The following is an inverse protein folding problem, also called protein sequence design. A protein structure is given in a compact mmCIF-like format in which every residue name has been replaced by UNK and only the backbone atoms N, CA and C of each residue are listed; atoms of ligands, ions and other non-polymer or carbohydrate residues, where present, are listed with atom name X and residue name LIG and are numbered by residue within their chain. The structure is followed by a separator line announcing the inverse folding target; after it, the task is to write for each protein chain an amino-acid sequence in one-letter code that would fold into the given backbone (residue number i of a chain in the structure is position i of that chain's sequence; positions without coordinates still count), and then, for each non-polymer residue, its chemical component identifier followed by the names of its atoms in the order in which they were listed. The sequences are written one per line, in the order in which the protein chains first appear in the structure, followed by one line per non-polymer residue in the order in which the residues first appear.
data_IF_145255302275
#
_entry.id   IF_145255302275
#
_cell.length_a   1.000
_cell.length_b   1.000
_cell.length_c   1.000
_cell.angle_alpha   90.00
_cell.angle_beta   90.00
_cell.angle_gamma   90.00
#
_symmetry.space_group_name_H-M   'P 1'
#
loop_
_entity.id
_entity.type
_entity.pdbx_description
1 polymer ?
#
# COMPACT_ATOMS: atom_id res chain seq x y z
N UNK A 1 4.90 -28.09 8.01
CA UNK A 1 6.04 -28.77 7.53
C UNK A 1 5.84 -28.54 6.15
N UNK A 2 5.26 -29.37 5.25
CA UNK A 2 4.81 -29.19 4.02
C UNK A 2 5.00 -27.92 3.34
N UNK A 3 4.30 -26.51 3.36
CA UNK A 3 4.46 -25.26 3.28
C UNK A 3 5.97 -24.82 2.83
N UNK A 4 6.84 -25.26 4.38
CA UNK A 4 8.21 -25.15 4.31
C UNK A 4 8.81 -25.80 3.02
N UNK A 5 8.71 -26.96 3.06
CA UNK A 5 9.11 -27.97 1.61
C UNK A 5 8.94 -27.19 0.36
N UNK A 6 7.53 -26.97 0.13
CA UNK A 6 7.01 -26.69 -1.03
C UNK A 6 7.55 -25.14 -1.57
N UNK A 7 8.46 -24.37 -0.04
CA UNK A 7 9.14 -22.82 -0.61
C UNK A 7 10.62 -23.75 -1.08
N UNK A 8 10.89 -24.48 -0.03
CA UNK A 8 12.41 -24.97 -0.26
C UNK A 8 12.56 -25.42 -1.26
N UNK A 9 11.59 -26.02 -2.37
CA UNK A 9 11.84 -26.74 -3.71
C UNK A 9 11.53 -25.59 -4.95
N UNK A 10 10.53 -24.73 -4.65
CA UNK A 10 10.77 -23.54 -5.05
C UNK A 10 11.47 -22.56 -5.11
N UNK A 11 12.20 -22.37 -4.01
CA UNK A 11 13.53 -21.46 -3.97
C UNK A 11 14.49 -22.05 -4.40
N UNK A 12 15.14 -23.34 -4.66
CA UNK A 12 16.02 -24.41 -5.13
C UNK A 12 15.77 -24.34 -6.96
N UNK A 13 14.50 -24.45 -7.47
CA UNK A 13 14.44 -24.57 -8.66
C UNK A 13 14.56 -22.81 -9.42
N UNK A 14 13.99 -22.05 -8.58
CA UNK A 14 14.49 -20.65 -9.22
C UNK A 14 16.04 -20.25 -9.21
N UNK A 15 16.75 -20.87 -8.42
CA UNK A 15 18.14 -20.74 -8.18
C UNK A 15 18.94 -21.60 -9.11
N UNK A 16 18.58 -22.70 -9.43
CA UNK A 16 18.55 -23.42 -10.78
C UNK A 16 18.48 -22.94 -11.78
N UNK A 17 17.18 -22.27 -12.26
CA UNK A 17 16.68 -22.10 -13.75
C UNK A 17 17.24 -20.37 -13.96
N UNK A 18 17.08 -19.83 -12.71
CA UNK A 18 17.21 -18.37 -13.29
C UNK A 18 18.13 -17.91 -13.13
N UNK A 19 19.42 -17.15 -13.71
CA UNK A 19 20.61 -16.96 -13.66
C UNK A 19 20.58 -15.16 -12.50
N UNK A 20 21.28 -15.67 -11.99
CA UNK A 20 21.50 -14.71 -10.86
C UNK A 20 20.66 -14.41 -9.37
N UNK A 21 19.60 -15.18 -9.87
CA UNK A 21 18.84 -15.15 -8.86
C UNK A 21 18.50 -14.90 -7.30
N UNK A 22 20.17 -14.80 -6.95
CA UNK A 22 20.66 -14.61 -5.62
C UNK A 22 21.41 -13.25 -5.78
N UNK A 23 20.92 -12.60 -6.61
CA UNK A 23 21.77 -11.23 -6.71
C UNK A 23 21.57 -10.21 -5.49
N UNK A 24 21.77 -9.83 -4.95
CA UNK A 24 21.62 -8.52 -4.27
C UNK A 24 20.72 -7.26 -4.76
N UNK A 25 20.81 -7.11 -5.85
CA UNK A 25 19.41 -6.63 -6.69
C UNK A 25 17.89 -7.01 -6.71
N UNK A 26 17.68 -8.55 -6.76
CA UNK A 26 16.52 -9.50 -6.57
C UNK A 26 15.94 -9.28 -5.27
N UNK A 27 17.03 -9.87 -4.76
CA UNK A 27 16.60 -9.49 -2.83
C UNK A 27 16.29 -8.02 -2.34
N UNK A 28 17.01 -7.48 -2.72
CA UNK A 28 16.01 -5.63 -2.67
C UNK A 28 15.09 -5.48 -3.18
N UNK A 29 14.18 -5.81 -4.27
CA UNK A 29 13.57 -6.05 -5.33
C UNK A 29 12.18 -6.59 -4.15
N UNK A 30 12.86 -8.28 -4.23
CA UNK A 30 11.47 -8.75 -3.37
C UNK A 30 11.57 -8.24 -1.62
N UNK A 31 12.33 -7.70 -1.32
CA UNK A 31 12.36 -7.11 0.21
C UNK A 31 11.75 -5.74 -0.02
N UNK A 32 11.17 -5.05 -1.11
CA UNK A 32 10.58 -3.79 -1.97
C UNK A 32 9.28 -4.00 -1.90
N UNK A 33 9.21 -5.19 -2.39
CA UNK A 33 7.16 -6.15 -2.57
C UNK A 33 7.08 -6.34 -0.88
N UNK A 34 7.52 -7.51 -0.61
CA UNK A 34 7.21 -7.82 0.80
C UNK A 34 6.55 -6.55 1.66
N UNK A 35 8.01 -5.83 1.70
CA UNK A 35 7.79 -4.70 2.99
C UNK A 35 6.24 -3.63 2.67
N UNK A 36 5.71 -3.84 1.21
CA UNK A 36 4.45 -2.89 0.67
C UNK A 36 3.36 -4.04 1.28
N UNK A 37 3.62 -4.97 1.44
CA UNK A 37 2.51 -6.01 1.67
C UNK A 37 2.32 -6.46 2.71
N UNK A 38 3.71 -6.45 3.50
CA UNK A 38 3.68 -5.87 5.26
C UNK A 38 2.92 -5.06 5.54
N UNK A 39 3.13 -3.81 5.11
CA UNK A 39 2.56 -2.58 5.91
C UNK A 39 0.69 -2.72 5.47
N UNK A 40 0.48 -3.36 4.34
CA UNK A 40 -1.00 -3.64 4.44
C UNK A 40 -1.66 -4.64 5.01
N UNK A 41 -0.46 -5.60 5.46
CA UNK A 41 -0.77 -7.05 6.78
C UNK A 41 -0.94 -6.30 8.03
N UNK A 42 -0.31 -5.64 8.45
CA UNK A 42 -0.14 -5.07 9.52
C UNK A 42 -1.88 -4.11 9.59
N UNK A 43 -2.26 -3.52 9.12
CA UNK A 43 -3.80 -2.97 8.66
C UNK A 43 -4.62 -3.95 8.96
N UNK A 44 -4.27 -4.86 8.10
CA UNK A 44 -5.35 -6.22 8.20
C UNK A 44 -5.38 -7.18 9.42
N UNK A 45 -4.13 -7.16 9.88
CA UNK A 45 -3.99 -7.58 11.29
C UNK A 45 -5.07 -6.96 12.88
N UNK A 46 -4.73 -5.58 12.47
CA UNK A 46 -5.68 -4.76 13.83
C UNK A 46 -7.34 -5.24 13.32
N UNK A 47 -7.57 -5.08 11.70
CA UNK A 47 -9.19 -5.25 11.48
C UNK A 47 -9.68 -6.70 11.75
N UNK A 48 -8.58 -7.81 11.65
CA UNK A 48 -9.03 -9.62 12.21
C UNK A 48 -9.07 -9.36 13.42
N UNK A 49 -8.21 -8.83 13.95
CA UNK A 49 -7.93 -9.13 16.05
C UNK A 49 -9.42 -8.35 16.22
N UNK A 50 -9.95 -7.11 15.81
CA UNK A 50 -11.32 -6.62 15.96
C UNK A 50 -12.32 -7.51 15.94
N UNK A 51 -12.41 -8.76 15.14
CA UNK A 51 -13.30 -9.87 14.37
C UNK A 51 -13.76 -8.89 13.48
N UNK A 52 -13.71 -8.36 12.77
CA UNK A 52 -14.03 -7.99 11.22
C UNK A 52 -12.76 -8.30 10.01
N UNK A 53 -13.79 -7.88 8.91
CA UNK A 53 -12.55 -8.45 7.70
C UNK A 53 -13.16 -7.13 6.73
N UNK A 54 -12.55 -6.92 6.00
CA UNK A 54 -12.33 -5.43 5.32
C UNK A 54 -11.72 -6.08 3.76
N UNK A 55 -12.45 -5.75 2.69
CA UNK A 55 -12.75 -6.15 1.63
C UNK A 55 -11.94 -4.73 0.65
N UNK A 56 -11.88 -4.05 1.27
CA UNK A 56 -12.22 -2.37 0.76
C UNK A 56 -10.39 -2.19 0.61
N UNK A 57 -9.42 -2.76 1.37
CA UNK A 57 -7.93 -2.24 1.15
C UNK A 57 -7.73 -2.01 -0.26
N UNK A 58 -7.87 -3.00 -1.33
CA UNK A 58 -7.31 -2.74 -2.57
C UNK A 58 -7.66 -1.60 -3.24
N UNK A 59 -9.20 -1.65 -2.81
CA UNK A 59 -9.86 -0.16 -3.75
C UNK A 59 -9.65 1.00 -3.46
N UNK A 60 -9.22 1.27 -2.16
CA UNK A 60 -8.85 2.55 -1.58
C UNK A 60 -7.47 2.63 -2.06
N UNK A 61 -6.39 1.74 -2.18
CA UNK A 61 -5.21 1.70 -2.46
C UNK A 61 -5.29 2.26 -3.97
N UNK A 62 -6.45 1.87 -4.64
CA UNK A 62 -6.59 2.10 -6.28
C UNK A 62 -6.77 3.55 -6.48
N UNK A 63 -7.71 3.99 -5.59
CA UNK A 63 -8.36 5.42 -5.16
C UNK A 63 -6.93 6.60 -4.96
N UNK A 64 -6.66 6.00 -4.03
CA UNK A 64 -4.83 6.82 -2.96
C UNK A 64 -4.05 6.88 -4.69
N UNK A 65 -3.96 5.86 -5.06
CA UNK A 65 -2.33 5.68 -6.38
C UNK A 65 -3.47 6.50 -7.70
N UNK A 66 -4.45 6.57 -8.08
CA UNK A 66 -4.98 7.61 -8.86
C UNK A 66 -4.88 8.75 -8.81
N UNK A 67 -5.29 9.12 -7.21
CA UNK A 67 -5.23 10.83 -6.66
C UNK A 67 -3.63 10.95 -6.85
N UNK A 68 -2.81 10.68 -6.21
CA UNK A 68 -1.20 10.93 -5.89
C UNK A 68 -0.39 11.41 -7.60
N UNK A 69 -0.37 10.81 -8.49
CA UNK A 69 -0.49 11.47 -10.14
C UNK A 69 -0.92 12.55 -10.32
N UNK A 70 -2.50 12.57 -9.90
CA UNK A 70 -3.02 13.58 -10.39
C UNK A 70 -3.46 14.82 -9.80
N UNK A 71 -2.47 14.85 -8.41
CA UNK A 71 -2.25 15.74 -7.41
C UNK A 71 -1.18 16.52 -7.93
N UNK A 72 -0.22 15.67 -8.10
CA UNK A 72 1.11 16.47 -8.23
C UNK A 72 1.19 16.57 -9.89
N UNK A 73 0.57 16.41 -10.80
CA UNK A 73 0.05 17.17 -12.22
C UNK A 73 -0.15 18.14 -11.76
N UNK A 74 -1.03 18.88 -10.97
CA UNK A 74 -2.24 19.57 -10.96
C UNK A 74 -1.08 21.27 -10.83
N UNK A 75 -1.49 22.08 -11.29
CA UNK A 75 -1.26 23.50 -11.06
C UNK A 75 -0.39 23.81 -9.61
N UNK A 76 -0.55 23.43 -9.05
CA UNK A 76 0.21 23.65 -7.64
C UNK A 76 1.29 22.91 -7.29
N UNK A 77 1.60 22.14 -8.15
CA UNK A 77 2.80 21.40 -7.96
C UNK A 77 4.19 22.19 -9.29
N UNK A 78 3.33 22.64 -10.05
CA UNK A 78 4.10 23.66 -11.05
C UNK A 78 4.57 25.31 -10.82
N UNK A 79 3.93 25.49 -9.54
CA UNK A 79 3.95 26.89 -8.76
C UNK A 79 4.98 26.79 -7.36
N UNK A 80 4.71 25.13 -6.95
CA UNK A 80 5.67 24.79 -5.79
C UNK A 80 6.02 23.65 -6.19
N UNK A 81 7.61 23.07 -6.31
CA UNK A 81 7.21 21.63 -5.92
C UNK A 81 7.19 20.81 -4.94
N UNK A 82 8.04 21.39 -3.93
CA UNK A 82 8.09 21.14 -2.42
C UNK A 82 6.70 20.83 -2.28
N UNK A 83 5.69 21.60 -2.46
CA UNK A 83 3.68 21.28 -1.84
C UNK A 83 3.25 20.93 -2.87
N UNK A 84 3.78 20.84 -3.98
CA UNK A 84 3.16 19.91 -4.50
C UNK A 84 3.86 18.17 -4.47
N UNK A 85 4.62 17.95 -4.03
CA UNK A 85 5.28 16.67 -3.55
C UNK A 85 4.38 16.33 -2.58
N UNK A 86 4.44 16.89 -1.14
CA UNK A 86 3.63 17.10 -0.12
C UNK A 86 1.82 16.80 -0.51
N UNK A 87 1.35 17.54 -1.36
CA UNK A 87 0.29 16.91 -1.79
C UNK A 87 -0.03 16.00 -2.03
N UNK A 88 0.92 15.34 -2.96
CA UNK A 88 0.62 14.26 -3.61
C UNK A 88 0.68 13.12 -2.66
N UNK A 89 1.40 13.12 -1.81
CA UNK A 89 1.72 11.91 -0.61
C UNK A 89 0.27 12.21 0.82
N UNK A 90 0.31 13.53 0.95
CA UNK A 90 -1.14 13.98 2.29
C UNK A 90 -2.40 13.73 1.62
N UNK A 91 -2.50 14.08 0.27
CA UNK A 91 -3.90 14.15 0.02
C UNK A 91 -4.47 12.72 0.38
N UNK A 92 -3.86 11.79 -1.11
CA UNK A 92 -4.25 10.31 -1.31
C UNK A 92 -4.11 9.76 0.53
N UNK A 93 -3.25 9.75 1.25
CA UNK A 93 -3.58 9.62 2.78
C UNK A 93 -4.82 9.93 3.54
N UNK A 94 -4.88 10.95 3.39
CA UNK A 94 -6.73 11.87 3.94
C UNK A 94 -7.39 11.14 3.31
N UNK A 95 -7.45 10.66 2.25
CA UNK A 95 -8.69 10.14 1.39
C UNK A 95 -8.95 8.71 2.03
N UNK A 96 -7.41 8.12 1.91
CA UNK A 96 -7.72 6.80 2.45
C UNK A 96 -7.70 6.67 3.90
N UNK A 97 -7.60 7.69 5.00
CA UNK A 97 -8.14 7.61 6.42
C UNK A 97 -9.61 8.10 6.49
N UNK A 98 -10.07 9.16 5.19
CA UNK A 98 -11.46 9.36 5.03
C UNK A 98 -12.05 7.97 4.82
N UNK A 99 -11.96 7.02 3.87
CA UNK A 99 -12.64 5.80 3.04
C UNK A 99 -12.75 4.84 4.62
N UNK A 100 -11.60 4.83 5.43
CA UNK A 100 -11.69 3.94 6.33
C UNK A 100 -12.66 4.34 7.63
N UNK A 101 -12.39 5.48 7.76
CA UNK A 101 -13.64 5.86 8.85
C UNK A 101 -14.66 6.11 8.70
N UNK A 102 -15.09 6.33 7.21
CA UNK A 102 -16.50 5.97 7.06
C UNK A 102 -16.92 4.55 6.52
N UNK A 103 -15.86 3.30 6.37
CA UNK A 103 -16.79 1.75 6.70
C UNK A 103 -16.66 1.86 8.60
N UNK A 104 -15.69 2.33 9.56
CA UNK A 104 -15.60 2.25 10.82
C UNK A 104 -16.77 2.56 11.37
N UNK A 105 -17.35 3.78 10.70
CA UNK A 105 -18.62 4.02 11.07
C UNK A 105 -19.89 3.17 10.71
N UNK A 106 -20.02 3.00 9.48
CA UNK A 106 -20.95 1.71 9.14
C UNK A 106 -20.83 0.99 9.88
N UNK A 107 -19.60 0.29 10.00
CA UNK A 107 -19.72 -1.00 10.89
C UNK A 107 -19.59 -0.65 12.71
N UNK A 108 -19.19 0.31 13.13
CA UNK A 108 -18.90 0.46 14.95
C UNK A 108 -20.20 1.09 15.14
N UNK A 109 -20.95 2.20 14.69
CA UNK A 109 -22.04 2.92 15.04
C UNK A 109 -22.95 2.31 14.10
N UNK A 110 -23.57 1.86 13.15
CA UNK A 110 -24.53 1.95 12.53
C UNK A 110 -25.09 0.29 12.25
N UNK A 111 -24.22 -0.92 12.78
CA UNK A 111 -24.00 -1.67 13.02
C UNK A 111 -23.95 -2.74 11.82
N UNK A 112 -23.78 -1.94 10.71
CA UNK A 112 -23.53 -2.81 8.78
C UNK A 112 -22.38 -3.58 9.36
N UNK A 113 -22.78 -5.35 8.72
CA UNK A 113 -21.85 -6.09 8.59
C UNK A 113 -20.82 -5.99 8.24
N UNK A 114 -19.07 -6.47 8.70
CA UNK A 114 -17.94 -5.66 8.15
C UNK A 114 -17.93 -6.06 6.63
N UNK A 115 -18.32 -7.29 6.32
CA UNK A 115 -18.08 -8.08 4.43
C UNK A 115 -18.87 -7.07 3.75
N UNK A 116 -20.06 -6.42 3.99
CA UNK A 116 -21.48 -5.74 3.17
C UNK A 116 -20.75 -4.66 3.29
N UNK A 117 -20.31 -3.86 4.31
CA UNK A 117 -19.63 -2.09 3.94
C UNK A 117 -18.56 -2.45 2.96
N UNK A 118 -17.37 -3.32 3.63
CA UNK A 118 -15.99 -3.18 2.84
C UNK A 118 -16.67 -3.63 1.29
N UNK A 119 -17.34 -4.56 1.04
CA UNK A 119 -17.55 -5.08 0.05
C UNK A 119 -18.32 -4.07 -1.11
N UNK A 120 -19.33 -2.98 -0.68
CA UNK A 120 -19.55 -1.72 -1.51
C UNK A 120 -18.69 -0.82 -1.60
N UNK A 121 -17.73 -0.82 -1.08
CA UNK A 121 -16.51 0.03 -1.13
C UNK A 121 -15.46 -0.49 -2.07
N UNK A 122 -15.42 -2.20 -1.85
CA UNK A 122 -14.69 -3.03 -2.70
C UNK A 122 -14.87 -2.62 -4.65
N UNK A 123 -16.13 -2.47 -4.83
CA UNK A 123 -16.62 -2.01 -5.67
C UNK A 123 -16.57 -0.81 -5.98
N UNK A 124 -17.14 0.05 -5.87
CA UNK A 124 -17.37 1.71 -5.62
C UNK A 124 -16.22 2.27 -5.92
N UNK A 125 -15.21 2.09 -5.45
CA UNK A 125 -14.14 2.73 -5.05
C UNK A 125 -12.82 2.27 -6.43
N UNK A 126 -12.63 1.23 -6.93
CA UNK A 126 -12.41 0.65 -8.45
C UNK A 126 -13.15 1.49 -9.38
N UNK A 127 -14.10 1.80 -9.49
CA UNK A 127 -15.10 2.90 -10.57
C UNK A 127 -14.74 4.43 -10.18
N UNK A 128 -14.63 4.64 -8.72
CA UNK A 128 -14.04 6.02 -8.90
C UNK A 128 -12.68 5.76 -9.70
N UNK A 129 -11.46 5.20 -8.83
CA UNK A 129 -10.20 4.91 -9.30
C UNK A 129 -10.52 5.31 -11.29
N UNK A 130 -11.05 4.60 -11.67
CA UNK A 130 -11.39 4.24 -13.09
C UNK A 130 -11.91 6.21 -13.75
N UNK A 131 -12.90 6.33 -13.16
CA UNK A 131 -13.45 7.57 -13.78
C UNK A 131 -12.27 8.69 -13.56
N UNK A 132 -11.60 8.67 -12.11
CA UNK A 132 -10.61 10.15 -11.63
C UNK A 132 -9.57 9.90 -12.90
N UNK A 133 -9.09 8.72 -13.17
CA UNK A 133 -8.16 8.71 -14.61
C UNK A 133 -8.87 8.39 -15.21
N UNK A 134 -10.16 8.40 -15.63
CA UNK A 134 -10.32 8.50 -17.66
C UNK A 134 -10.30 7.06 -17.84
N UNK A 135 -9.89 6.22 -17.40
CA UNK A 135 -9.59 4.83 -17.93
C UNK A 135 -7.83 4.49 -18.29
N UNK A 136 -7.23 5.69 -17.62
CA UNK A 136 -5.57 5.97 -18.24
C UNK A 136 -4.72 5.60 -17.49
N UNK A 137 -3.67 4.91 -17.46
CA UNK A 137 -2.70 5.13 -16.69
C UNK A 137 -1.98 6.45 -16.43
N UNK A 138 -1.91 7.34 -15.62
CA UNK A 138 -1.27 8.18 -14.75
C UNK A 138 0.24 7.77 -14.12
N UNK A 139 0.82 8.78 -15.28
CA UNK A 139 2.09 8.18 -14.52
C UNK A 139 2.97 9.88 -14.11
N UNK A 140 4.01 10.19 -13.27
CA UNK A 140 4.91 11.52 -13.61
C UNK A 140 5.98 10.83 -12.66
N UNK A 141 6.96 11.75 -12.97
CA UNK A 141 8.59 11.07 -12.61
C UNK A 141 9.20 12.26 -11.47
N UNK A 142 8.99 12.25 -10.63
CA UNK A 142 9.68 12.84 -9.49
C UNK A 142 11.16 12.20 -9.02
N UNK A 143 12.24 12.68 -8.93
CA UNK A 143 13.55 11.91 -7.89
C UNK A 143 12.78 11.68 -6.19
N UNK A 144 12.16 12.68 -5.81
CA UNK A 144 11.91 12.56 -4.03
C UNK A 144 10.56 11.25 -3.76
N UNK A 145 10.18 11.40 -4.79
CA UNK A 145 8.97 10.15 -5.11
C UNK A 145 9.01 9.06 -5.27
N UNK A 146 9.80 8.69 -6.11
CA UNK A 146 10.64 7.58 -6.62
C UNK A 146 11.27 7.04 -5.44
N UNK A 147 11.75 7.96 -4.93
CA UNK A 147 13.28 7.74 -3.76
C UNK A 147 12.45 6.87 -2.55
N UNK A 148 11.30 7.47 -2.39
CA UNK A 148 10.16 6.76 -1.23
C UNK A 148 9.69 5.07 -1.53
N UNK A 149 9.62 4.98 -3.04
CA UNK A 149 9.44 3.76 -3.49
C UNK A 149 10.49 2.76 -4.17
N UNK A 150 11.30 3.22 -4.50
CA UNK A 150 13.16 2.36 -4.65
C UNK A 150 14.39 2.84 -3.88
N UNK A 151 14.21 4.04 -2.78
CA UNK A 151 15.00 4.70 -2.63
C UNK A 151 15.38 3.28 -1.41
N UNK A 152 17.23 3.37 -1.46
CA UNK A 152 17.56 2.36 0.20
C UNK A 152 18.17 3.20 1.09
N UNK A 153 17.97 2.76 2.64
CA UNK A 153 19.02 2.98 3.40
C UNK A 153 19.38 1.98 3.98
N UNK A 154 20.83 1.99 4.23
CA UNK A 154 21.91 0.90 4.79
C UNK A 154 21.72 -0.61 3.62
N UNK A 155 21.32 -0.52 2.45
CA UNK A 155 21.36 -1.51 1.75
C UNK A 155 20.06 -2.02 1.21
N UNK A 156 19.06 -1.32 2.83
CA UNK A 156 17.79 -1.73 2.78
C UNK A 156 16.34 -1.13 2.37
N UNK A 157 15.39 -2.07 1.72
CA UNK A 157 14.72 -0.57 1.17
C UNK A 157 13.63 0.48 2.44
N UNK A 158 13.65 2.02 1.74
CA UNK A 158 12.75 2.56 2.44
C UNK A 158 11.65 2.07 2.91
N UNK A 159 10.96 1.68 2.33
CA UNK A 159 9.67 1.21 2.47
C UNK A 159 9.41 -0.23 3.79
N UNK A 160 10.97 -0.84 3.85
CA UNK A 160 10.88 -1.57 5.23
C UNK A 160 11.44 -1.11 6.27
N UNK A 161 11.96 0.13 6.05
CA UNK A 161 12.03 0.96 7.50
C UNK A 161 10.74 1.49 7.70
N UNK A 162 9.95 1.93 6.88
CA UNK A 162 8.66 2.53 7.23
C UNK A 162 7.86 1.28 7.59
N UNK A 163 7.49 -0.11 6.90
CA UNK A 163 6.87 -1.30 7.75
C UNK A 163 7.60 -1.33 9.39
N UNK A 164 8.78 -1.38 9.60
CA UNK A 164 9.19 -1.81 10.66
C UNK A 164 8.64 -1.36 11.61
N UNK A 165 8.81 0.70 11.25
CA UNK A 165 8.38 1.66 12.10
C UNK A 165 6.69 1.50 12.79
N UNK A 166 5.91 1.38 11.65
CA UNK A 166 4.81 1.06 12.21
C UNK A 166 4.26 -0.18 12.72
N UNK A 167 5.15 -1.46 12.54
CA UNK A 167 4.90 -2.44 13.44
C UNK A 167 5.43 -2.21 14.84
N UNK A 168 6.59 -1.34 15.54
CA UNK A 168 6.80 -0.81 16.14
C UNK A 168 5.61 0.48 17.22
N UNK A 169 5.20 1.03 16.01
CA UNK A 169 4.39 1.71 16.63
C UNK A 169 2.80 1.36 16.99
N UNK A 170 1.97 -0.21 16.02
CA UNK A 170 1.19 -0.84 16.59
C UNK A 170 1.76 -1.64 17.44
N UNK A 171 3.05 -1.90 17.71
CA UNK A 171 2.86 -3.23 18.86
C UNK A 171 3.04 -2.62 20.28
N UNK A 172 3.51 -1.18 20.15
CA UNK A 172 3.32 -0.40 21.50
C UNK A 172 2.06 0.33 21.72
N UNK A 173 0.79 0.24 20.85
CA UNK A 173 -0.70 1.36 20.54
C UNK A 173 -1.17 -0.21 21.14
N UNK A 174 -0.67 -1.24 21.23
CA UNK A 174 -1.86 -2.24 21.13
C UNK A 174 -1.84 -3.21 23.15
N UNK A 175 -0.41 -2.58 23.39
CA UNK A 175 -0.33 -3.18 24.51
C UNK A 175 -0.95 -2.65 26.01
#
# INVERSE_FOLDING_TARGET
IGLLVALAVLVALNIAITPNFLNMRTLAVNASQVSTIAIVALGMTLVIASGGIDLSVGAVMAVAGALAPIVFLSGCAVSNPGLGLAASILLPLLVAALCGAFNGVLIGVLGVQPIIATLIFFISGRGIAQVLTNGNLQTFSNPDFTWLGTGRILGFPVQGWIALALTLVIAWAVR
#
